data_IF_486670415123
#
_entry.id   IF_486670415123
#
_cell.length_a   1.000
_cell.length_b   1.000
_cell.length_c   1.000
_cell.angle_alpha   90.00
_cell.angle_beta   90.00
_cell.angle_gamma   90.00
#
_symmetry.space_group_name_H-M   'P 1'
#
loop_
_entity.id
_entity.type
_entity.pdbx_description
1 polymer ?
#
# COMPACT_ATOMS: atom_id res chain seq x y z
N UNK A 1 8.27 24.44 15.36
CA UNK A 1 9.36 23.13 15.50
C UNK A 1 9.52 22.65 13.98
N UNK A 2 10.98 22.65 13.94
CA UNK A 2 11.42 22.01 13.02
C UNK A 2 10.94 21.26 12.03
N UNK A 3 10.84 20.56 11.22
CA UNK A 3 10.49 19.55 10.30
C UNK A 3 11.95 18.98 9.99
N UNK A 4 11.75 17.80 10.32
CA UNK A 4 12.96 16.99 10.15
C UNK A 4 12.89 16.53 8.74
N UNK A 5 13.19 16.90 7.87
CA UNK A 5 13.43 16.11 6.21
C UNK A 5 14.24 15.58 5.97
N UNK A 6 13.26 14.26 5.18
CA UNK A 6 14.28 12.96 5.22
C UNK A 6 14.92 12.73 3.55
N UNK A 7 15.64 12.15 3.80
CA UNK A 7 16.31 11.97 2.59
C UNK A 7 16.04 11.56 1.54
N UNK A 8 15.53 11.97 -0.12
CA UNK A 8 15.10 10.99 -1.10
C UNK A 8 13.46 11.69 -1.28
N UNK A 9 13.19 12.55 -0.03
CA UNK A 9 11.75 13.22 -0.05
C UNK A 9 11.72 14.39 -1.13
N UNK A 10 10.69 14.66 -1.47
CA UNK A 10 10.32 15.95 -2.37
C UNK A 10 10.47 17.25 -1.50
N UNK A 11 11.26 17.86 -1.15
CA UNK A 11 11.34 19.31 -0.45
C UNK A 11 9.94 19.77 -0.90
N UNK A 12 9.26 20.15 -1.97
CA UNK A 12 8.53 21.22 -2.76
C UNK A 12 7.40 20.78 -2.26
N UNK A 13 7.06 19.77 -1.80
CA UNK A 13 5.76 18.95 -0.87
C UNK A 13 5.72 19.27 0.72
N UNK A 14 6.88 19.71 0.79
CA UNK A 14 6.79 19.86 2.45
C UNK A 14 5.96 18.57 3.22
N UNK A 15 6.31 17.18 2.42
CA UNK A 15 5.99 15.89 3.20
C UNK A 15 7.39 15.94 4.51
N UNK A 16 6.64 15.17 5.42
CA UNK A 16 7.83 15.18 6.44
C UNK A 16 7.62 13.30 6.61
N UNK A 17 8.89 13.15 7.31
CA UNK A 17 9.04 11.69 7.73
C UNK A 17 8.45 11.12 8.91
N UNK A 18 7.98 12.05 9.62
CA UNK A 18 6.43 12.21 10.81
C UNK A 18 4.53 11.66 10.10
N UNK A 19 4.97 12.31 8.81
CA UNK A 19 3.68 11.74 7.62
C UNK A 19 3.65 10.21 7.46
N UNK A 20 4.17 9.90 7.27
CA UNK A 20 4.49 7.79 7.55
C UNK A 20 5.31 7.66 8.22
N UNK A 21 5.21 6.62 8.81
CA UNK A 21 5.13 5.35 9.93
C UNK A 21 4.57 4.52 9.63
N UNK A 22 6.18 3.89 9.26
CA UNK A 22 6.06 2.29 8.73
C UNK A 22 6.77 1.27 9.39
N UNK A 23 6.50 -0.04 10.21
CA UNK A 23 7.72 -0.72 10.67
C UNK A 23 7.03 -2.10 10.39
N UNK A 24 7.70 -3.43 10.09
CA UNK A 24 7.52 -4.53 9.61
C UNK A 24 8.18 -5.43 10.92
N UNK A 25 7.30 -6.93 10.68
CA UNK A 25 8.00 -7.74 11.58
C UNK A 25 8.14 -9.21 10.55
N UNK A 26 9.70 -9.23 10.44
CA UNK A 26 9.44 -10.74 9.40
C UNK A 26 9.34 -11.87 10.06
N UNK A 27 8.81 -12.47 10.17
CA UNK A 27 8.96 -14.18 10.94
C UNK A 27 9.14 -15.03 9.89
N UNK A 28 11.01 -15.68 9.98
CA UNK A 28 11.18 -16.13 9.30
C UNK A 28 10.64 -18.01 8.94
N UNK A 29 9.94 -17.84 9.80
CA UNK A 29 9.77 -19.59 10.09
C UNK A 29 8.91 -19.63 9.47
N UNK A 30 7.82 -19.08 10.20
CA UNK A 30 6.43 -19.24 9.22
C UNK A 30 6.44 -18.55 7.59
N UNK A 31 7.23 -17.66 7.45
CA UNK A 31 7.41 -16.81 6.07
C UNK A 31 6.23 -15.67 6.06
N UNK A 32 5.72 -15.46 6.91
CA UNK A 32 5.03 -14.02 7.30
C UNK A 32 5.69 -12.78 7.76
N UNK A 33 5.01 -11.95 6.33
CA UNK A 33 5.30 -10.07 6.94
C UNK A 33 4.60 -9.63 7.59
N UNK A 34 4.43 -8.95 8.73
CA UNK A 34 3.70 -8.10 9.18
C UNK A 34 3.68 -6.70 8.78
N UNK A 35 3.13 -5.78 8.46
CA UNK A 35 3.74 -4.46 8.14
C UNK A 35 2.60 -3.75 8.72
N UNK A 36 2.76 -2.20 9.52
CA UNK A 36 1.59 -1.68 10.72
C UNK A 36 2.28 -0.01 10.57
N UNK A 37 1.44 0.27 10.14
CA UNK A 37 1.62 2.21 10.29
C UNK A 37 0.57 3.02 10.13
N UNK A 38 0.78 4.10 9.88
CA UNK A 38 -0.06 5.03 9.66
C UNK A 38 0.51 6.23 8.54
N UNK A 39 -0.62 6.27 7.85
CA UNK A 39 -0.09 7.54 6.88
C UNK A 39 -0.89 9.01 6.86
N UNK A 40 -0.26 10.21 6.76
CA UNK A 40 -0.81 11.79 7.03
C UNK A 40 -0.31 12.49 5.70
N UNK A 41 -0.56 11.66 4.76
CA UNK A 41 -0.02 12.17 3.60
C UNK A 41 -0.99 12.24 2.41
N UNK A 42 -1.70 13.51 2.04
CA UNK A 42 -2.30 13.78 0.63
C UNK A 42 -1.88 14.30 -0.46
N UNK A 43 -2.18 13.72 -1.72
CA UNK A 43 -1.71 14.11 -2.92
C UNK A 43 -0.34 13.56 -3.24
N UNK A 44 -0.02 12.60 -3.03
CA UNK A 44 1.16 11.60 -2.97
C UNK A 44 1.24 10.16 -2.73
N UNK A 45 1.56 9.56 -3.36
CA UNK A 45 1.58 7.85 -3.17
C UNK A 45 3.05 7.78 -2.66
N UNK A 46 3.08 6.53 -2.03
CA UNK A 46 4.30 5.97 -1.34
C UNK A 46 4.63 4.66 -1.92
N UNK A 47 6.56 4.71 -1.79
CA UNK A 47 6.78 4.09 -2.23
C UNK A 47 7.89 3.41 -1.36
N UNK A 48 7.58 2.15 -0.99
CA UNK A 48 8.05 1.21 0.37
C UNK A 48 9.50 0.35 -0.45
N UNK A 49 10.12 0.17 0.19
CA UNK A 49 11.65 -0.65 -0.15
C UNK A 49 11.78 -1.28 1.72
N UNK A 50 11.22 -2.59 1.56
CA UNK A 50 11.73 -3.70 2.41
C UNK A 50 12.50 -4.45 2.39
N UNK A 51 13.87 -4.56 3.15
CA UNK A 51 14.39 -5.61 3.60
C UNK A 51 14.34 -7.28 4.40
N UNK A 52 14.00 -7.71 3.08
CA UNK A 52 13.47 -9.07 3.60
C UNK A 52 14.80 -10.07 4.05
N UNK A 53 14.64 -10.40 5.50
CA UNK A 53 15.79 -11.57 5.41
C UNK A 53 16.63 -12.81 4.29
N UNK A 54 15.34 -13.08 3.25
CA UNK A 54 14.99 -14.09 2.47
C UNK A 54 14.61 -13.46 1.24
N UNK A 55 14.78 -13.88 0.22
CA UNK A 55 14.18 -13.96 -0.90
C UNK A 55 12.81 -15.09 -0.91
N UNK A 56 11.86 -14.76 -1.90
CA UNK A 56 11.04 -16.06 -2.27
C UNK A 56 9.98 -15.55 -1.93
N UNK A 57 8.75 -16.51 -1.25
CA UNK A 57 7.25 -16.34 -1.30
C UNK A 57 6.87 -16.11 0.44
N UNK A 58 6.35 -14.67 0.50
CA UNK A 58 5.82 -14.02 1.72
C UNK A 58 4.67 -14.10 1.72
N UNK A 59 3.92 -14.40 2.88
CA UNK A 59 2.50 -13.99 3.10
C UNK A 59 2.84 -12.48 3.82
N UNK A 60 1.88 -11.64 3.05
CA UNK A 60 1.98 -10.07 3.92
C UNK A 60 0.77 -9.65 4.89
N UNK A 61 0.52 -9.38 5.93
CA UNK A 61 -0.69 -8.94 6.65
C UNK A 61 0.07 -7.45 6.69
N UNK A 62 -1.19 -6.30 6.55
CA UNK A 62 -0.48 -5.16 6.45
C UNK A 62 -1.94 -4.57 6.93
N UNK A 63 -1.28 -3.33 7.77
CA UNK A 63 -2.79 -2.72 8.57
C UNK A 63 -1.56 -1.13 8.62
N UNK A 64 -2.80 -0.28 8.44
CA UNK A 64 -2.83 1.12 7.75
C UNK A 64 -3.54 1.69 8.44
N UNK A 65 -3.24 3.03 9.04
CA UNK A 65 -4.12 4.06 9.74
C UNK A 65 -3.86 4.96 8.72
N UNK A 66 -4.88 5.52 8.32
CA UNK A 66 -5.63 6.98 7.65
C UNK A 66 -5.29 7.60 8.44
N UNK A 67 -4.43 8.76 8.47
CA UNK A 67 -4.38 9.84 9.46
C UNK A 67 -4.91 11.50 8.60
N UNK A 68 -5.34 11.22 7.18
CA UNK A 68 -5.35 12.05 6.08
C UNK A 68 -7.00 12.36 6.74
N UNK A 69 -7.21 13.70 6.36
CA UNK A 69 -8.63 14.47 5.63
C UNK A 69 -9.55 13.66 5.29
N UNK A 70 -9.01 13.01 4.45
CA UNK A 70 -10.17 12.64 3.01
C UNK A 70 -9.92 10.31 3.69
N UNK A 71 -11.25 10.38 2.91
CA UNK A 71 -11.76 8.84 3.06
C UNK A 71 -11.31 7.82 1.79
N UNK A 72 -10.53 7.34 1.91
CA UNK A 72 -9.96 6.48 1.01
C UNK A 72 -11.35 5.07 0.36
N UNK A 73 -11.31 5.66 -0.77
CA UNK A 73 -12.14 4.41 -1.43
C UNK A 73 -11.98 3.54 -2.12
N UNK A 74 -10.63 3.14 -2.80
CA UNK A 74 -9.96 2.26 -3.07
C UNK A 74 -8.40 1.95 -2.73
N UNK A 75 -7.97 1.23 -2.44
CA UNK A 75 -6.24 0.98 -2.59
C UNK A 75 -5.41 0.36 -3.47
N UNK A 76 -4.19 0.29 -4.01
CA UNK A 76 -3.56 0.01 -4.72
C UNK A 76 -2.65 -0.50 -4.53
N UNK A 77 -1.52 -1.35 -4.90
CA UNK A 77 -0.67 -1.94 -4.54
C UNK A 77 0.06 -2.17 -5.90
N UNK A 78 1.31 -1.68 -6.11
CA UNK A 78 2.11 -2.29 -7.22
C UNK A 78 3.20 -2.63 -7.01
N UNK A 79 3.90 -3.56 -7.42
CA UNK A 79 5.09 -4.47 -6.96
C UNK A 79 5.73 -3.70 -8.23
N UNK A 80 7.09 -4.03 -7.73
CA UNK A 80 8.55 -3.61 -8.69
C UNK A 80 8.53 -5.05 -9.65
N UNK A 81 9.76 -4.73 -10.41
CA UNK A 81 9.83 -5.71 -11.58
C UNK A 81 10.92 -6.79 -11.22
N UNK A 82 10.85 -7.44 -9.73
CA UNK A 82 11.88 -8.58 -8.86
C UNK A 82 10.36 -8.92 -8.02
N UNK A 83 9.34 -8.53 -8.08
CA UNK A 83 8.52 -9.19 -6.88
C UNK A 83 6.99 -9.35 -7.89
N UNK A 84 6.14 -10.01 -8.05
CA UNK A 84 4.77 -10.12 -8.16
C UNK A 84 4.12 -10.91 -7.17
N UNK A 85 2.90 -10.19 -7.11
CA UNK A 85 1.58 -10.89 -5.97
C UNK A 85 1.61 -12.65 -6.65
N UNK A 86 1.09 -13.36 -5.87
CA UNK A 86 0.19 -14.65 -5.97
C UNK A 86 -0.77 -14.96 -5.86
N UNK A 87 -1.47 -15.77 -7.29
CA UNK A 87 -2.91 -16.14 -6.78
C UNK A 87 -3.22 -17.42 -7.46
N UNK A 88 -3.04 -18.14 -6.24
CA UNK A 88 -3.36 -19.50 -6.25
C UNK A 88 -4.63 -20.10 -5.17
N UNK A 89 -5.15 -21.14 -5.46
CA UNK A 89 -6.06 -21.31 -4.21
C UNK A 89 -5.94 -21.27 -3.12
N UNK A 90 -4.64 -21.55 -2.25
CA UNK A 90 -4.32 -21.46 -1.39
C UNK A 90 -3.71 -20.46 -1.11
N UNK A 91 -3.97 -19.31 -1.47
CA UNK A 91 -3.34 -17.49 -1.40
C UNK A 91 -4.66 -17.17 -0.74
N UNK A 92 -4.87 -16.66 0.32
CA UNK A 92 -6.05 -15.44 0.78
C UNK A 92 -5.68 -14.19 0.67
N UNK A 93 -6.17 -13.37 -0.52
CA UNK A 93 -6.28 -11.99 -1.17
C UNK A 93 -7.48 -11.08 -0.60
N UNK A 94 -7.52 -10.57 0.48
CA UNK A 94 -8.53 -10.02 1.53
C UNK A 94 -8.32 -8.79 2.36
N UNK A 95 -9.59 -8.01 2.55
CA UNK A 95 -9.17 -6.84 3.42
C UNK A 95 -10.49 -6.79 4.23
N UNK A 96 -10.78 -6.58 5.45
CA UNK A 96 -11.62 -6.05 6.40
C UNK A 96 -12.82 -4.96 5.98
N UNK A 97 -12.31 -3.80 5.40
CA UNK A 97 -12.72 -2.77 4.49
C UNK A 97 -13.11 -3.03 3.52
N UNK A 98 -12.63 -3.48 2.47
CA UNK A 98 -12.50 -3.73 1.33
C UNK A 98 -13.26 -4.75 0.78
N UNK A 99 -14.75 -5.08 -0.25
CA UNK A 99 -15.27 -6.33 -0.17
C UNK A 99 -15.12 -7.04 -1.27
N UNK A 100 -13.68 -6.44 -2.35
CA UNK A 100 -13.59 -6.57 -3.77
C UNK A 100 -12.22 -6.65 -4.31
N UNK A 101 -11.63 -7.45 -4.80
CA UNK A 101 -9.83 -7.35 -5.17
C UNK A 101 -9.79 -7.24 -6.63
N UNK A 102 -9.29 -6.68 -7.30
CA UNK A 102 -8.74 -7.08 -8.99
C UNK A 102 -7.62 -6.75 -8.68
N UNK A 103 -6.83 -8.42 -9.07
CA UNK A 103 -5.50 -8.37 -9.42
C UNK A 103 -5.39 -8.69 -10.77
N UNK A 104 -4.01 -7.67 -11.53
CA UNK A 104 -3.83 -7.87 -13.08
C UNK A 104 -3.21 -9.03 -13.46
N UNK A 105 -3.69 -9.56 -14.51
CA UNK A 105 -2.81 -10.74 -15.57
C UNK A 105 -1.44 -11.00 -15.01
N UNK A 106 -1.01 -10.16 -15.10
CA UNK A 106 0.72 -9.81 -14.86
C UNK A 106 1.42 -9.78 -13.27
N UNK A 107 0.22 -10.04 -12.49
CA UNK A 107 0.33 -9.94 -11.32
C UNK A 107 1.26 -9.06 -11.01
N UNK A 108 1.34 -7.76 -11.36
CA UNK A 108 1.82 -6.97 -10.42
C UNK A 108 1.34 -6.04 -9.78
N UNK A 109 -0.47 -5.56 -9.97
CA UNK A 109 -0.93 -4.39 -9.45
C UNK A 109 -2.62 -5.11 -8.83
N UNK A 110 -2.52 -5.09 -7.46
CA UNK A 110 -3.53 -5.59 -6.85
C UNK A 110 -4.50 -4.52 -6.07
N UNK A 111 -5.92 -4.41 -6.59
CA UNK A 111 -6.74 -3.49 -6.08
C UNK A 111 -7.73 -3.50 -5.39
N UNK A 112 -7.90 -3.19 -3.96
CA UNK A 112 -8.81 -2.85 -2.65
C UNK A 112 -9.98 -2.23 -3.48
N UNK A 113 -11.59 -2.35 -3.03
CA UNK A 113 -12.17 -1.72 -3.53
C UNK A 113 -13.47 -2.08 -2.90
N UNK A 114 -15.12 -1.41 -3.12
CA UNK A 114 -16.25 -1.69 -2.71
C UNK A 114 -15.81 -1.49 -1.55
N UNK A 115 -15.80 -0.27 -0.70
CA UNK A 115 -15.83 -0.30 1.01
C UNK A 115 -14.94 1.45 0.97
N UNK A 116 -14.21 1.43 2.14
CA UNK A 116 -13.81 2.55 2.67
C UNK A 116 -13.13 2.70 3.99
N UNK A 117 -12.39 3.82 3.57
CA UNK A 117 -11.16 4.42 4.94
C UNK A 117 -11.48 5.42 5.27
N UNK A 118 -12.09 5.60 6.22
CA UNK A 118 -11.88 7.08 6.79
C UNK A 118 -11.15 7.66 7.52
N UNK A 119 -11.11 8.77 7.49
CA UNK A 119 -9.89 9.04 8.91
C UNK A 119 -9.86 8.80 10.13
N UNK A 120 -8.55 8.16 10.57
CA UNK A 120 -8.72 7.70 11.67
C UNK A 120 -8.71 6.12 11.79
N UNK A 121 -9.66 5.50 10.73
CA UNK A 121 -9.61 4.42 10.57
C UNK A 121 -8.25 3.72 10.23
N UNK A 122 -8.22 2.16 10.49
CA UNK A 122 -7.83 1.26 9.98
C UNK A 122 -7.60 0.41 8.99
N UNK A 123 -6.71 0.08 7.78
CA UNK A 123 -7.46 -0.53 6.83
C UNK A 123 -6.36 -2.02 6.81
N UNK A 124 -6.63 -2.90 6.84
CA UNK A 124 -6.08 -4.35 7.13
C UNK A 124 -6.18 -5.32 5.54
N UNK A 125 -5.25 -5.75 4.82
CA UNK A 125 -5.02 -6.36 4.00
C UNK A 125 -4.39 -7.36 4.02
N UNK A 126 -4.28 -8.62 3.42
CA UNK A 126 -3.73 -9.91 2.98
C UNK A 126 -3.46 -10.35 1.61
N UNK A 127 -1.96 -10.91 1.60
CA UNK A 127 -1.79 -11.34 0.23
C UNK A 127 -0.59 -12.06 0.43
N UNK A 128 -0.18 -12.45 -0.67
CA UNK A 128 0.93 -13.36 -0.87
C UNK A 128 1.79 -12.71 -2.39
N UNK A 129 3.01 -12.64 -1.69
CA UNK A 129 4.06 -12.16 -2.88
C UNK A 129 4.89 -13.31 -2.70
N UNK A 130 5.66 -12.98 -4.16
CA UNK A 130 7.31 -14.09 -4.72
C UNK A 130 8.09 -12.48 -4.82
N UNK A 131 9.16 -12.93 -4.32
CA UNK A 131 10.52 -11.51 -4.12
C UNK A 131 11.17 -12.49 -4.81
N UNK A 132 12.00 -12.06 -6.03
CA UNK A 132 13.38 -12.28 -6.62
C UNK A 132 14.64 -11.82 -5.72
N UNK A 133 14.13 -11.02 -5.31
CA UNK A 133 15.62 -9.94 -4.27
C UNK A 133 14.65 -9.51 -2.80
N UNK A 134 16.13 -9.28 -2.00
CA UNK A 134 15.81 -9.16 -0.81
C UNK A 134 15.49 -7.78 -0.25
N UNK A 135 15.40 -7.12 -1.20
CA UNK A 135 15.00 -5.91 -1.27
C UNK A 135 13.92 -5.59 -2.71
N UNK A 136 12.65 -5.83 -2.08
CA UNK A 136 11.44 -5.59 -2.41
C UNK A 136 10.85 -4.27 -2.69
N UNK A 137 10.41 -3.82 -3.42
CA UNK A 137 9.69 -2.21 -3.40
C UNK A 137 8.25 -2.66 -3.50
N UNK A 138 7.14 -1.39 -3.52
CA UNK A 138 6.55 -1.90 -3.50
C UNK A 138 5.58 0.18 -3.77
N UNK A 139 4.76 0.39 -4.24
CA UNK A 139 4.14 1.44 -4.54
C UNK A 139 2.43 1.35 -4.45
N UNK A 140 2.31 2.46 -3.68
CA UNK A 140 1.06 2.71 -2.50
C UNK A 140 0.24 3.53 -3.40
N UNK A 141 -0.69 3.36 -3.52
CA UNK A 141 -1.88 4.55 -4.06
C UNK A 141 -2.70 4.50 -3.49
N UNK A 142 -4.02 5.21 -3.06
CA UNK A 142 -4.79 5.63 -2.91
C UNK A 142 -6.27 6.33 -3.62
N UNK A 143 -7.40 5.52 -4.04
CA UNK A 143 -8.76 6.69 -4.43
C UNK A 143 -9.64 7.40 -3.57
N UNK A 144 -9.23 8.98 -3.91
CA UNK A 144 -10.24 9.47 -3.03
C UNK A 144 -11.02 10.37 -4.12
N UNK A 145 -12.22 10.82 -3.88
CA UNK A 145 -13.35 11.06 -4.49
C UNK A 145 -13.08 12.61 -4.29
N UNK A 146 -12.99 13.80 -5.15
CA UNK A 146 -12.92 14.91 -5.08
C UNK A 146 -14.15 15.43 -4.37
N UNK A 147 -14.32 16.96 -4.18
CA UNK A 147 -15.37 17.14 -3.32
C UNK A 147 -16.49 17.57 -3.77
N UNK A 148 -16.57 17.54 -5.61
CA UNK A 148 -17.74 18.10 -6.59
C UNK A 148 -18.04 16.81 -7.18
N UNK A 149 -17.61 15.45 -6.75
CA UNK A 149 -17.59 14.58 -7.65
C UNK A 149 -19.31 13.84 -7.03
N UNK A 150 -19.73 13.37 -7.35
CA UNK A 150 -21.25 12.57 -7.65
C UNK A 150 -21.38 11.41 -7.40
N UNK A 151 -22.21 10.35 -6.45
CA UNK A 151 -21.82 9.10 -6.63
C UNK A 151 -21.78 8.92 -7.79
N UNK A 152 -22.85 8.76 -9.06
CA UNK A 152 -22.60 8.47 -10.26
C UNK A 152 -21.15 8.51 -10.60
N UNK A 153 -19.96 9.78 -10.83
CA UNK A 153 -18.68 10.02 -11.50
C UNK A 153 -17.69 8.83 -10.42
N UNK A 154 -18.06 8.79 -9.19
CA UNK A 154 -17.40 8.03 -7.92
C UNK A 154 -17.99 6.37 -8.30
N UNK A 155 -18.25 6.21 -8.99
CA UNK A 155 -18.42 4.92 -9.32
C UNK A 155 -17.88 4.57 -10.73
N UNK A 156 -18.03 5.64 -11.57
CA UNK A 156 -17.24 5.53 -13.06
C UNK A 156 -15.35 5.61 -12.60
N UNK A 157 -15.21 6.82 -11.98
CA UNK A 157 -13.68 6.54 -11.58
C UNK A 157 -13.63 5.59 -11.11
N UNK A 158 -14.26 5.02 -10.35
CA UNK A 158 -13.18 3.61 -9.84
C UNK A 158 -13.80 2.19 -10.24
N UNK A 159 -14.77 1.94 -11.46
CA UNK A 159 -14.35 1.52 -12.76
C UNK A 159 -13.27 1.64 -13.10
N UNK A 160 -12.56 2.74 -13.52
CA UNK A 160 -11.95 2.94 -14.25
C UNK A 160 -10.41 2.56 -13.21
N UNK A 161 -10.10 3.19 -11.92
CA UNK A 161 -8.85 2.71 -10.84
C UNK A 161 -9.09 1.07 -11.14
N UNK A 162 -10.31 0.69 -10.50
CA UNK A 162 -9.64 -1.11 -10.83
C UNK A 162 -9.12 -1.58 -12.37
N UNK A 163 -9.64 -0.84 -13.33
CA UNK A 163 -9.11 -1.73 -15.14
C UNK A 163 -8.11 -1.20 -15.13
N UNK A 164 -7.53 0.00 -15.27
CA UNK A 164 -6.56 1.40 -15.55
C UNK A 164 -5.19 1.36 -14.17
N UNK A 165 -5.50 1.69 -13.21
CA UNK A 165 -4.91 2.16 -12.04
C UNK A 165 -5.53 3.43 -12.19
N UNK A 166 -4.65 3.85 -10.54
CA UNK A 166 -4.91 4.57 -10.23
C UNK A 166 -3.52 6.01 -10.69
N UNK A 167 -4.20 7.53 -11.26
CA UNK A 167 -3.40 8.35 -11.90
C UNK A 167 -1.99 8.31 -11.13
N UNK A 168 -1.17 8.43 -11.97
CA UNK A 168 0.18 8.60 -10.84
C UNK A 168 0.23 9.75 -10.29
N UNK A 169 0.82 9.69 -8.92
CA UNK A 169 1.08 11.33 -8.17
C UNK A 169 2.58 11.37 -8.09
N UNK A 170 3.08 12.61 -7.68
CA UNK A 170 4.00 12.57 -6.90
C UNK A 170 4.63 11.47 -5.67
N UNK A 171 5.98 10.89 -5.86
CA UNK A 171 6.10 9.88 -5.48
C UNK A 171 7.01 10.26 -3.73
N UNK A 172 6.60 9.72 -2.91
CA UNK A 172 7.31 9.56 -1.63
C UNK A 172 8.12 8.68 -1.07
N UNK A 173 9.25 8.38 -1.28
CA UNK A 173 9.85 7.15 -1.10
C UNK A 173 10.14 6.99 0.61
N UNK A 174 10.13 5.61 1.03
CA UNK A 174 10.31 5.39 2.16
C UNK A 174 11.35 3.93 2.08
N UNK A 175 11.98 3.48 3.08
CA UNK A 175 12.87 2.18 3.65
C UNK A 175 11.64 1.84 5.32
N UNK A 176 10.74 0.68 4.94
CA UNK A 176 10.61 0.40 6.36
C UNK A 176 11.41 -0.40 6.95
N UNK A 177 11.51 -0.27 8.17
CA UNK A 177 12.21 -0.50 9.57
C UNK A 177 12.22 -2.34 9.69
N UNK A 178 12.54 -3.04 9.83
CA UNK A 178 12.58 -4.79 9.34
C UNK A 178 12.70 -5.57 10.53
N UNK A 179 12.01 -5.57 11.78
CA UNK A 179 12.47 -6.78 12.63
C UNK A 179 12.50 -8.00 12.39
N UNK A 180 13.39 -8.91 12.35
CA UNK A 180 13.33 -10.30 12.29
C UNK A 180 13.06 -11.02 13.07
N UNK A 181 12.33 -12.41 13.33
CA UNK A 181 12.18 -12.83 13.83
C UNK A 181 11.94 -14.15 13.79
N UNK A 182 11.47 -15.16 14.73
CA UNK A 182 11.90 -16.49 14.16
C UNK A 182 12.69 -17.63 14.19
#
# INVERSE_FOLDING_TARGET
>A
MSSLDVPGLDMSSRVRARDIQMAAVADVRRRVLMISGAVDVSGHDVSMSINLPEPGRWQVIKSETNLTDQTWLAMQVTTDENTHFVDSQETLILSRQFTRTFLTPDLSRLTFFDGEVRPGEAVLMAFDIEATSRKPAYAHARYVAGDDETPEQIAANLERVVADGIAQRPMVEMIVPVTVIG
#
